data_IF_934292458670
#
_entry.id   IF_934292458670
#
_cell.length_a   1.000
_cell.length_b   1.000
_cell.length_c   1.000
_cell.angle_alpha   90.00
_cell.angle_beta   90.00
_cell.angle_gamma   90.00
#
_symmetry.space_group_name_H-M   'P 1'
#
loop_
_entity.id
_entity.type
_entity.pdbx_description
1 polymer ?
#
# COMPACT_ATOMS: atom_id res chain seq x y z
N UNK A 1 52.50 -35.41 -26.75
CA UNK A 1 52.86 -34.09 -26.26
C UNK A 1 52.15 -33.19 -25.32
N UNK A 2 52.28 -33.36 -23.99
CA UNK A 2 51.26 -33.00 -22.71
C UNK A 2 51.84 -31.25 -22.52
N UNK A 3 50.42 -30.24 -22.63
CA UNK A 3 51.43 -28.73 -22.29
C UNK A 3 50.50 -28.75 -21.04
N UNK A 4 51.17 -28.87 -20.07
CA UNK A 4 51.16 -28.26 -18.65
C UNK A 4 51.05 -26.71 -18.64
N UNK A 5 49.34 -26.16 -18.23
CA UNK A 5 49.15 -25.06 -17.87
C UNK A 5 49.82 -24.48 -16.46
N UNK A 6 50.59 -24.40 -16.24
CA UNK A 6 50.73 -23.57 -14.97
C UNK A 6 49.54 -22.40 -14.64
N UNK A 7 48.99 -22.82 -13.57
CA UNK A 7 48.28 -21.37 -12.74
C UNK A 7 49.29 -20.66 -11.62
N UNK A 8 49.38 -19.60 -12.40
CA UNK A 8 49.81 -18.93 -11.27
C UNK A 8 49.05 -18.33 -10.54
N UNK A 9 48.69 -18.71 -9.43
CA UNK A 9 48.00 -18.17 -7.88
C UNK A 9 48.28 -16.59 -7.74
N UNK A 10 47.56 -15.89 -8.26
CA UNK A 10 47.34 -14.43 -7.81
C UNK A 10 46.21 -14.09 -6.51
N UNK A 11 46.99 -14.31 -5.39
CA UNK A 11 46.32 -14.09 -4.17
C UNK A 11 46.23 -12.89 -4.18
N UNK A 12 44.64 -12.08 -3.76
CA UNK A 12 44.56 -10.51 -3.86
C UNK A 12 44.57 -10.72 -2.10
N UNK A 13 45.60 -9.67 -1.20
CA UNK A 13 45.36 -8.96 -0.61
C UNK A 13 44.34 -8.45 0.02
N UNK A 14 43.99 -8.94 1.86
CA UNK A 14 42.82 -8.43 2.41
C UNK A 14 42.72 -6.77 2.58
N UNK A 15 43.69 -6.18 1.64
CA UNK A 15 43.80 -4.53 1.92
C UNK A 15 42.87 -3.72 1.05
N UNK A 16 42.27 -4.73 0.39
CA UNK A 16 41.45 -3.90 -0.81
C UNK A 16 39.68 -4.04 -0.63
N UNK A 17 39.52 -4.27 0.85
CA UNK A 17 37.96 -4.93 0.87
C UNK A 17 37.85 -3.39 1.95
N UNK A 18 38.44 -2.38 2.25
CA UNK A 18 38.24 -1.18 3.18
C UNK A 18 37.70 0.14 2.87
N UNK A 19 37.35 0.07 0.78
CA UNK A 19 37.25 1.21 0.57
C UNK A 19 35.93 1.74 -0.21
N UNK A 20 34.62 0.28 0.03
CA UNK A 20 33.37 0.56 0.32
C UNK A 20 32.42 1.35 1.25
N UNK A 21 33.18 1.60 1.76
CA UNK A 21 32.58 2.43 3.64
C UNK A 21 32.48 4.17 3.02
N UNK A 22 32.24 4.51 1.72
CA UNK A 22 31.93 5.75 1.45
C UNK A 22 29.96 5.50 1.77
N UNK A 23 29.73 6.28 2.72
CA UNK A 23 28.71 7.02 3.11
C UNK A 23 27.80 7.70 2.03
N UNK A 24 26.65 6.89 1.96
CA UNK A 24 25.18 7.40 1.17
C UNK A 24 24.37 6.95 2.38
N UNK A 25 23.75 8.07 3.04
CA UNK A 25 23.09 8.18 4.28
C UNK A 25 21.94 7.97 3.08
N UNK A 26 20.76 7.39 3.25
CA UNK A 26 19.77 7.18 2.84
C UNK A 26 18.83 8.28 3.23
N UNK A 27 19.27 9.33 2.54
CA UNK A 27 18.32 10.85 3.39
C UNK A 27 16.57 10.81 2.32
N UNK A 28 16.07 9.77 2.01
CA UNK A 28 14.47 9.76 2.01
C UNK A 28 14.09 8.92 2.53
N UNK A 29 12.88 9.35 3.58
CA UNK A 29 12.20 8.02 4.21
C UNK A 29 11.66 7.65 3.43
N UNK A 30 11.19 6.23 2.80
CA UNK A 30 10.79 5.69 1.78
C UNK A 30 9.12 5.62 2.39
N UNK A 31 8.42 6.13 0.82
CA UNK A 31 7.08 6.07 1.09
C UNK A 31 6.16 5.00 0.27
N UNK A 32 5.40 4.67 1.10
CA UNK A 32 4.89 3.16 1.13
C UNK A 32 3.21 3.71 0.89
N UNK A 33 2.75 3.37 -0.44
CA UNK A 33 1.75 3.41 -0.70
C UNK A 33 0.75 2.16 -0.98
N UNK A 34 -0.14 1.84 -0.11
CA UNK A 34 -1.47 0.63 -0.01
C UNK A 34 -2.35 1.30 -0.82
N UNK A 35 -2.23 0.21 -1.87
CA UNK A 35 -3.55 -0.11 -2.95
C UNK A 35 -4.72 -1.03 -3.00
N UNK A 36 -4.64 -1.90 -1.50
CA UNK A 36 -5.57 -2.75 -1.33
C UNK A 36 -6.79 -1.80 -1.06
N UNK A 37 -7.90 -2.99 -1.33
CA UNK A 37 -9.52 -2.06 -0.88
C UNK A 37 -9.49 -1.40 0.42
N UNK A 38 -10.66 -1.33 1.33
CA UNK A 38 -10.88 -1.43 2.55
C UNK A 38 -11.40 -2.93 2.78
N UNK A 39 -10.97 -3.29 4.00
CA UNK A 39 -10.99 -4.80 4.64
C UNK A 39 -10.38 -6.48 3.32
N UNK A 40 -9.43 -5.36 3.47
CA UNK A 40 -8.22 -6.21 2.73
C UNK A 40 -7.13 -5.97 3.27
N UNK A 41 -7.43 -5.97 4.71
CA UNK A 41 -6.28 -5.72 6.08
C UNK A 41 -5.39 -4.55 6.25
N UNK A 42 -5.75 -3.57 5.35
CA UNK A 42 -4.70 -2.35 5.62
C UNK A 42 -4.45 -1.89 7.20
N UNK A 43 -5.50 -2.27 7.58
CA UNK A 43 -5.38 -1.68 9.02
C UNK A 43 -4.27 -2.37 10.04
N UNK A 44 -4.74 -3.65 9.37
CA UNK A 44 -2.90 -4.77 10.08
C UNK A 44 -1.34 -4.29 9.39
N UNK A 45 -2.00 -3.79 7.87
CA UNK A 45 -0.15 -3.35 6.94
C UNK A 45 -0.16 -1.59 7.92
N UNK A 46 -0.63 -0.97 8.30
CA UNK A 46 -1.19 0.41 8.94
C UNK A 46 -0.13 0.22 10.30
N UNK A 47 -0.78 -1.02 11.22
CA UNK A 47 -0.04 -1.23 12.03
C UNK A 47 1.15 -1.82 12.44
N UNK A 48 1.44 -2.88 11.35
CA UNK A 48 2.87 -2.87 11.22
C UNK A 48 4.00 -2.34 10.95
N UNK A 49 3.64 -1.13 10.01
CA UNK A 49 4.42 -0.37 10.15
C UNK A 49 4.73 0.94 11.38
N UNK A 50 3.77 1.44 11.97
CA UNK A 50 3.77 1.89 13.24
C UNK A 50 4.70 1.25 14.57
N UNK A 51 4.68 -0.33 14.18
CA UNK A 51 5.25 -1.04 15.10
C UNK A 51 7.06 -0.66 14.47
N UNK A 52 7.23 -0.88 13.60
CA UNK A 52 8.39 -0.99 13.16
C UNK A 52 8.64 0.91 13.22
N UNK A 53 8.25 1.73 13.38
CA UNK A 53 8.77 3.19 13.73
C UNK A 53 8.48 3.98 12.59
N UNK A 54 7.54 3.89 11.77
CA UNK A 54 7.03 4.21 10.37
C UNK A 54 5.69 5.14 10.89
N UNK A 55 5.53 6.33 10.14
CA UNK A 55 4.69 7.32 10.93
C UNK A 55 3.58 6.93 9.42
N UNK A 56 2.20 6.07 9.90
CA UNK A 56 1.20 5.51 9.25
C UNK A 56 -0.23 5.82 9.10
N UNK A 57 -0.78 6.54 8.02
CA UNK A 57 -2.09 6.68 8.44
C UNK A 57 -2.96 5.96 7.31
N UNK A 58 -3.84 5.75 7.81
CA UNK A 58 -5.32 4.70 7.69
C UNK A 58 -6.65 5.68 7.70
N UNK A 59 -6.97 5.51 6.46
CA UNK A 59 -8.11 6.74 5.79
C UNK A 59 -8.39 8.03 6.49
N UNK A 60 -7.81 8.49 7.59
CA UNK A 60 -7.65 9.93 7.93
C UNK A 60 -6.45 10.47 7.61
N UNK A 61 -6.01 11.29 7.28
CA UNK A 61 -4.62 12.19 6.92
C UNK A 61 -5.04 13.58 7.85
N UNK A 62 -3.76 14.15 8.12
CA UNK A 62 -3.48 15.26 8.62
C UNK A 62 -5.00 16.05 9.15
N UNK A 63 -5.29 16.62 7.83
CA UNK A 63 -6.52 17.34 7.71
C UNK A 63 -7.74 17.40 6.82
N UNK A 64 -7.79 16.08 6.77
CA UNK A 64 -8.78 15.47 5.98
C UNK A 64 -9.06 14.31 5.67
N UNK A 65 -9.94 13.01 5.30
CA UNK A 65 -9.49 12.01 4.55
C UNK A 65 -8.74 11.44 4.16
N UNK A 66 -8.06 10.83 3.94
CA UNK A 66 -6.69 10.66 2.92
C UNK A 66 -7.42 10.43 1.57
N UNK A 67 -8.55 10.35 1.13
CA UNK A 67 -9.35 9.95 0.09
C UNK A 67 -9.39 10.72 -0.87
N UNK A 68 -10.02 12.16 0.02
CA UNK A 68 -10.27 13.47 -0.06
C UNK A 68 -8.52 13.97 -0.18
N UNK A 69 -7.99 13.83 0.68
CA UNK A 69 -6.32 14.59 0.15
C UNK A 69 -6.39 14.19 -1.09
N UNK A 70 -5.29 12.99 -1.59
CA UNK A 70 -4.79 12.39 -2.56
C UNK A 70 -5.63 12.72 -3.84
N UNK A 71 -7.38 12.56 -3.56
CA UNK A 71 -7.58 13.12 -5.13
C UNK A 71 -7.33 14.34 -5.27
N UNK A 72 -7.73 15.49 -4.37
CA UNK A 72 -6.80 16.55 -4.55
C UNK A 72 -5.35 16.95 -5.25
N UNK A 73 -4.38 16.25 -4.41
CA UNK A 73 -3.13 16.18 -5.36
C UNK A 73 -2.83 15.53 -6.31
N UNK A 74 -3.44 14.46 -6.35
CA UNK A 74 -3.43 13.87 -7.64
C UNK A 74 -4.01 14.92 -9.18
N UNK A 75 -5.04 15.76 -8.87
CA UNK A 75 -5.98 17.22 -9.46
C UNK A 75 -4.19 17.91 -9.91
N UNK A 76 -3.90 18.50 -8.71
CA UNK A 76 -2.79 19.51 -8.81
C UNK A 76 -1.30 18.72 -9.78
N UNK A 77 -1.69 17.73 -9.18
CA UNK A 77 -0.10 16.98 -9.97
C UNK A 77 -0.35 16.61 -11.90
N UNK A 78 -1.43 16.89 -12.05
CA UNK A 78 -1.89 16.20 -13.81
C UNK A 78 -1.39 17.42 -14.42
N UNK A 79 -1.57 18.88 -13.69
CA UNK A 79 -0.46 19.65 -14.90
C UNK A 79 0.90 20.27 -14.48
N UNK A 80 1.30 18.90 -13.86
CA UNK A 80 3.03 19.67 -12.54
C UNK A 80 4.18 18.78 -13.76
N UNK A 81 5.48 19.30 -13.89
CA UNK A 81 5.84 19.24 -14.29
C UNK A 81 7.15 18.44 -13.34
N UNK A 82 6.68 18.45 -11.91
CA UNK A 82 7.85 17.63 -11.04
C UNK A 82 7.75 16.01 -11.98
N UNK A 83 9.31 15.41 -11.37
CA UNK A 83 9.40 14.02 -11.83
C UNK A 83 9.02 13.33 -10.69
N UNK A 84 9.01 13.80 -9.54
CA UNK A 84 8.60 13.12 -8.38
C UNK A 84 7.56 14.24 -7.38
N UNK A 85 6.81 13.64 -6.68
CA UNK A 85 5.32 14.49 -6.25
C UNK A 85 5.75 13.87 -5.01
N UNK A 86 6.51 12.95 -4.12
CA UNK A 86 6.51 12.58 -2.83
C UNK A 86 6.12 13.44 -1.99
N UNK A 87 7.13 14.48 -1.91
CA UNK A 87 7.33 15.82 -1.06
C UNK A 87 5.77 16.57 -1.27
N UNK A 88 5.49 16.83 -2.53
CA UNK A 88 4.22 17.62 -2.47
C UNK A 88 2.77 16.50 -1.97
N UNK A 89 2.88 14.96 -1.65
CA UNK A 89 2.10 14.12 -1.38
C UNK A 89 2.10 14.77 0.49
N UNK A 90 3.15 14.47 1.04
CA UNK A 90 3.58 14.71 2.20
C UNK A 90 3.24 15.78 2.49
N UNK A 91 3.53 16.90 2.23
CA UNK A 91 2.99 18.65 2.70
C UNK A 91 1.49 18.44 2.35
N UNK A 92 0.56 17.70 1.33
CA UNK A 92 -0.70 18.20 1.28
C UNK A 92 -1.59 17.54 2.16
N UNK A 93 -1.11 15.92 2.27
CA UNK A 93 -1.82 15.15 3.04
C UNK A 93 -1.25 14.53 4.24
N UNK A 94 -0.12 14.73 4.35
CA UNK A 94 0.75 15.02 6.12
C UNK A 94 1.99 14.03 6.12
N UNK A 95 2.42 14.85 6.97
CA UNK A 95 4.33 14.15 6.93
C UNK A 95 4.05 12.42 7.76
N UNK A 96 3.75 11.38 6.35
CA UNK A 96 3.59 10.10 6.46
C UNK A 96 4.15 9.20 5.94
N UNK A 97 5.02 8.26 5.93
CA UNK A 97 6.27 7.24 5.50
C UNK A 97 5.10 6.27 4.52
N UNK A 98 4.24 6.08 5.25
CA UNK A 98 2.99 4.68 4.86
C UNK A 98 1.68 5.68 4.63
N UNK A 99 0.62 5.49 3.78
CA UNK A 99 -0.66 5.61 3.13
C UNK A 99 -0.95 4.37 3.19
N UNK A 100 -1.61 4.01 4.33
CA UNK A 100 -2.31 2.31 4.32
C UNK A 100 -3.64 2.30 3.87
N UNK A 101 -4.30 3.20 4.35
CA UNK A 101 -5.55 3.33 2.90
C UNK A 101 -5.80 4.68 2.67
N UNK A 102 -6.49 4.49 1.54
CA UNK A 102 -6.28 6.08 1.06
C UNK A 102 -8.16 6.31 0.69
N UNK A 103 -8.87 5.10 0.32
CA UNK A 103 -10.09 5.50 0.00
C UNK A 103 -11.20 5.87 1.36
N UNK A 104 -12.28 6.79 0.66
CA UNK A 104 -13.19 6.88 1.67
C UNK A 104 -14.64 7.58 1.05
N UNK A 105 -15.74 6.48 1.83
CA UNK A 105 -17.14 6.87 0.93
C UNK A 105 -17.94 8.21 1.58
N UNK A 106 -17.88 9.24 2.06
CA UNK A 106 -18.54 9.98 3.03
C UNK A 106 -20.20 10.44 1.98
N UNK A 107 -21.29 10.16 2.72
CA UNK A 107 -22.63 10.93 2.23
C UNK A 107 -22.40 11.10 0.47
N UNK A 108 -22.51 9.92 0.29
CA UNK A 108 -23.11 9.30 -1.34
C UNK A 108 -21.50 9.58 -2.47
N UNK A 109 -20.35 10.02 -2.14
CA UNK A 109 -19.08 10.50 -2.56
C UNK A 109 -18.19 8.98 -2.75
N UNK A 110 -17.82 8.47 -3.94
CA UNK A 110 -16.84 7.72 -4.19
C UNK A 110 -15.66 8.19 -4.38
N UNK A 111 -14.25 7.93 -3.09
CA UNK A 111 -13.24 8.68 -3.03
C UNK A 111 -12.46 7.74 -3.33
N UNK A 112 -11.70 6.85 -4.27
CA UNK A 112 -10.82 5.97 -4.18
C UNK A 112 -9.84 6.47 -5.27
N UNK A 113 -8.75 7.03 -4.96
CA UNK A 113 -7.94 7.12 -5.84
C UNK A 113 -6.89 6.71 -6.26
N UNK A 114 -6.84 5.32 -5.25
CA UNK A 114 -6.10 4.07 -5.75
C UNK A 114 -6.45 3.32 -7.00
N UNK A 115 -8.02 3.83 -7.10
CA UNK A 115 -8.41 3.09 -7.84
C UNK A 115 -8.69 4.12 -9.34
N UNK A 116 -9.55 5.27 -9.23
CA UNK A 116 -9.55 6.11 -10.59
C UNK A 116 -8.07 6.44 -10.96
N UNK A 117 -7.35 6.87 -10.17
CA UNK A 117 -5.59 7.46 -10.46
C UNK A 117 -4.81 6.84 -10.38
N UNK A 118 -4.85 5.41 -10.37
CA UNK A 118 -3.67 4.37 -10.18
C UNK A 118 -2.32 5.11 -11.23
N UNK A 119 -2.46 5.50 -12.61
CA UNK A 119 -1.44 5.70 -13.39
C UNK A 119 -0.85 6.85 -13.23
N UNK A 120 -1.71 7.94 -12.61
CA UNK A 120 -0.91 9.01 -11.36
C UNK A 120 -0.21 8.79 -10.27
N UNK A 121 -0.74 8.34 -9.53
CA UNK A 121 -0.14 7.73 -8.66
C UNK A 121 1.48 6.94 -9.05
N UNK A 122 1.02 6.29 -9.98
CA UNK A 122 2.39 5.33 -10.70
C UNK A 122 3.45 6.31 -11.08
N UNK A 123 2.99 7.35 -11.67
CA UNK A 123 3.88 8.20 -12.43
C UNK A 123 4.53 9.55 -11.72
N UNK A 124 3.60 9.35 -10.74
CA UNK A 124 4.23 10.72 -9.93
C UNK A 124 4.57 10.10 -8.61
N UNK A 125 4.87 9.08 -8.35
CA UNK A 125 5.63 8.94 -7.26
C UNK A 125 6.14 7.56 -7.59
N UNK A 126 7.46 7.98 -8.25
CA UNK A 126 8.14 6.72 -9.14
C UNK A 126 9.38 6.32 -8.18
N UNK A 127 9.71 6.56 -6.87
CA UNK A 127 10.35 6.25 -5.58
C UNK A 127 9.79 5.47 -4.61
N UNK A 128 8.36 5.39 -4.50
CA UNK A 128 7.66 5.35 -3.91
C UNK A 128 6.91 3.32 -3.85
N UNK A 129 7.26 2.83 -2.93
CA UNK A 129 6.70 1.68 -2.93
C UNK A 129 5.31 1.31 -2.57
N UNK A 130 4.87 0.27 -3.97
CA UNK A 130 3.46 -0.10 -3.80
C UNK A 130 3.15 -1.16 -3.00
N UNK A 131 2.11 -1.05 -2.38
CA UNK A 131 1.31 -2.65 -1.78
C UNK A 131 0.35 -3.30 -2.64
N UNK A 132 -0.16 -4.07 -3.08
CA UNK A 132 -1.32 -4.37 -3.55
C UNK A 132 -1.62 -5.51 -2.72
N UNK A 133 -2.11 -5.56 -1.57
CA UNK A 133 -2.79 -6.57 -0.47
C UNK A 133 -4.29 -6.71 -1.19
N UNK A 134 -4.70 -8.29 -1.71
CA UNK A 134 -5.94 -8.83 -1.46
C UNK A 134 -6.48 -9.74 -1.19
N UNK A 135 -7.95 -9.61 -1.69
CA UNK A 135 -8.30 -10.88 -0.41
C UNK A 135 -9.58 -11.47 -1.39
N UNK A 136 -10.04 -12.77 -1.63
CA UNK A 136 -10.84 -13.65 -1.95
C UNK A 136 -12.14 -12.94 -2.07
N UNK A 137 -12.42 -12.56 -3.13
CA UNK A 137 -13.52 -11.44 -3.71
C UNK A 137 -14.44 -12.61 -2.50
N UNK A 138 -15.18 -13.52 -2.26
CA UNK A 138 -15.92 -13.68 -2.06
C UNK A 138 -16.43 -13.19 0.02
N UNK A 139 -14.71 -13.83 0.50
CA UNK A 139 -14.61 -13.11 2.12
C UNK A 139 -14.61 -11.58 2.09
N UNK A 140 -13.76 -10.74 0.84
CA UNK A 140 -13.81 -9.52 0.95
C UNK A 140 -15.60 -8.67 1.08
N UNK A 141 -16.64 -9.23 -0.09
CA UNK A 141 -17.84 -9.42 -0.02
C UNK A 141 -18.45 -9.38 1.37
N UNK A 142 -18.25 -10.69 2.43
CA UNK A 142 -18.42 -10.75 3.42
C UNK A 142 -18.14 -9.87 4.04
N UNK A 143 -16.75 -9.53 4.06
CA UNK A 143 -16.33 -8.59 4.95
C UNK A 143 -17.35 -7.29 5.17
N UNK A 144 -17.27 -6.71 3.40
CA UNK A 144 -17.71 -5.47 3.56
C UNK A 144 -19.24 -5.52 3.87
N UNK A 145 -19.76 -6.62 3.99
CA UNK A 145 -21.35 -6.38 4.03
C UNK A 145 -21.35 -6.45 5.30
N UNK A 146 -20.78 -7.55 6.29
CA UNK A 146 -21.09 -7.31 7.86
C UNK A 146 -20.35 -5.92 8.43
N UNK A 147 -19.52 -4.91 7.93
CA UNK A 147 -18.77 -3.35 8.34
C UNK A 147 -19.99 -3.13 8.14
N UNK A 148 -20.58 -2.48 9.92
CA UNK A 148 -21.33 -1.30 10.04
C UNK A 148 -21.20 -0.09 10.41
N UNK A 149 -21.63 1.18 9.36
CA UNK A 149 -21.30 2.54 10.73
C UNK A 149 -22.99 3.04 10.47
N UNK A 150 -23.43 3.08 11.88
CA UNK A 150 -25.18 3.52 11.77
C UNK A 150 -26.10 2.29 11.30
N UNK A 151 -26.41 2.87 10.59
CA UNK A 151 -28.14 1.78 9.69
C UNK A 151 -27.68 0.97 8.33
N UNK A 152 -26.34 1.32 8.12
CA UNK A 152 -25.93 1.05 6.52
C UNK A 152 -24.54 0.21 6.88
N UNK A 153 -24.84 -0.78 6.20
CA UNK A 153 -23.23 -1.49 5.90
C UNK A 153 -22.52 -1.30 4.36
N UNK A 154 -21.34 -0.97 4.75
CA UNK A 154 -19.92 -0.78 3.88
C UNK A 154 -20.97 -1.26 2.02
N UNK A 155 -21.69 -2.44 2.32
CA UNK A 155 -22.37 -2.80 1.19
C UNK A 155 -22.69 -1.69 0.40
N UNK A 156 -24.20 -1.29 1.21
CA UNK A 156 -24.84 -0.42 0.62
C UNK A 156 -24.11 1.00 0.42
N UNK A 157 -23.60 1.31 1.40
CA UNK A 157 -23.03 3.06 0.82
C UNK A 157 -22.23 2.48 -0.27
N UNK A 158 -20.80 1.98 -0.50
CA UNK A 158 -20.46 1.66 -1.82
C UNK A 158 -20.97 1.09 -2.90
N UNK A 159 -22.18 0.90 -2.98
CA UNK A 159 -22.95 0.66 -3.99
C UNK A 159 -24.35 1.85 -4.74
N UNK A 160 -24.41 2.53 -3.05
CA UNK A 160 -25.23 3.94 -3.57
C UNK A 160 -23.91 4.95 -4.12
N UNK A 161 -22.90 4.86 -3.66
CA UNK A 161 -21.67 6.09 -4.04
C UNK A 161 -20.83 6.05 -5.35
N UNK A 162 -20.57 4.75 -5.54
CA UNK A 162 -19.13 4.61 -6.63
C UNK A 162 -20.59 4.06 -7.94
N UNK A 163 -19.80 3.97 -8.63
CA UNK A 163 -20.58 3.52 -10.18
C UNK A 163 -19.97 1.92 -10.38
N UNK A 164 -21.20 1.45 -9.60
CA UNK A 164 -21.21 -0.29 -9.37
C UNK A 164 -22.49 -0.46 -10.11
N UNK A 165 -22.64 -1.60 -11.16
CA UNK A 165 -23.47 -1.59 -11.61
C UNK A 165 -23.42 -3.28 -11.96
N UNK A 166 -24.22 -4.25 -11.59
CA UNK A 166 -25.02 -3.88 -11.09
C UNK A 166 -25.36 -3.10 -9.38
N UNK A 167 -26.22 -2.71 -9.26
CA UNK A 167 -26.29 -2.25 -7.19
C UNK A 167 -26.36 -2.89 -6.52
N UNK A 168 -25.52 -4.19 -6.61
CA UNK A 168 -25.80 -5.20 -5.17
C UNK A 168 -24.23 -5.70 -5.20
N UNK A 169 -23.94 -6.82 -4.52
CA UNK A 169 -22.99 -7.73 -4.32
C UNK A 169 -22.06 -8.08 -5.88
N UNK A 170 -23.01 -8.86 -6.03
CA UNK A 170 -22.33 -9.11 -7.40
C UNK A 170 -21.62 -8.17 -8.29
N UNK A 171 -22.34 -6.80 -8.62
CA UNK A 171 -21.87 -5.55 -9.36
C UNK A 171 -20.47 -5.22 -8.72
N UNK A 172 -20.60 -5.21 -7.02
CA UNK A 172 -19.77 -5.08 -6.34
C UNK A 172 -18.23 -5.90 -6.37
N UNK A 173 -18.66 -7.18 -6.37
CA UNK A 173 -17.54 -8.06 -6.82
C UNK A 173 -16.98 -8.20 -7.98
N UNK A 174 -17.37 -7.57 -8.98
CA UNK A 174 -17.04 -7.52 -10.52
C UNK A 174 -16.10 -6.58 -10.27
N UNK A 175 -16.48 -5.02 -9.65
CA UNK A 175 -15.84 -3.94 -9.28
C UNK A 175 -14.32 -4.09 -8.71
N UNK A 176 -14.50 -5.00 -7.68
CA UNK A 176 -13.10 -4.97 -6.92
C UNK A 176 -12.52 -6.23 -7.89
N UNK A 177 -12.62 -6.97 -8.18
CA UNK A 177 -11.81 -7.76 -9.14
C UNK A 177 -11.61 -7.36 -10.62
N UNK A 178 -12.38 -6.67 -11.18
CA UNK A 178 -11.68 -5.70 -12.18
C UNK A 178 -10.25 -4.31 -11.49
N UNK A 179 -10.66 -4.03 -10.56
CA UNK A 179 -9.59 -2.95 -9.80
C UNK A 179 -8.33 -3.99 -9.35
N UNK A 180 -8.53 -5.15 -8.85
CA UNK A 180 -7.60 -6.58 -8.61
C UNK A 180 -6.05 -6.61 -9.84
N UNK A 181 -7.31 -7.03 -11.15
CA UNK A 181 -6.59 -7.65 -12.47
C UNK A 181 -5.81 -6.25 -12.69
N UNK A 182 -6.31 -4.63 -13.12
CA UNK A 182 -6.04 -3.64 -13.50
C UNK A 182 -4.79 -3.22 -12.30
N UNK A 183 -4.52 -3.17 -10.91
CA UNK A 183 -4.06 -2.78 -10.06
C UNK A 183 -2.17 -3.79 -10.43
N UNK A 184 -3.03 -5.23 -10.46
CA UNK A 184 -1.49 -6.25 -10.48
C UNK A 184 -0.95 -6.00 -11.84
N UNK A 185 -1.42 -6.00 -13.00
CA UNK A 185 -1.05 -5.86 -14.10
C UNK A 185 -0.26 -3.81 -14.01
N UNK A 186 -0.62 -2.85 -13.57
CA UNK A 186 0.09 -1.81 -13.70
C UNK A 186 1.64 -2.30 -12.50
N UNK A 187 1.00 -2.09 -11.37
CA UNK A 187 1.95 -2.76 -10.50
C UNK A 187 3.24 -3.49 -11.12
N UNK A 188 3.44 -4.52 -12.06
CA UNK A 188 4.08 -5.18 -12.33
C UNK A 188 4.86 -4.69 -13.92
N UNK A 189 3.93 -3.48 -14.57
CA UNK A 189 4.85 -3.03 -15.56
C UNK A 189 5.61 -1.51 -14.96
N UNK A 190 5.00 -0.91 -13.95
CA UNK A 190 5.26 0.40 -13.79
C UNK A 190 6.63 1.02 -12.41
N UNK A 191 6.52 -0.70 -11.63
CA UNK A 191 6.82 -0.08 -10.49
C UNK A 191 8.23 -0.51 -10.21
N UNK A 192 9.13 0.35 -9.39
CA UNK A 192 10.57 -0.02 -8.93
C UNK A 192 10.62 -0.90 -7.82
N UNK A 193 9.89 -0.61 -6.77
CA UNK A 193 9.34 -1.23 -5.70
C UNK A 193 7.55 -1.59 -5.58
N UNK A 194 7.47 -3.20 -5.32
CA UNK A 194 6.27 -3.66 -5.74
C UNK A 194 5.91 -4.93 -5.06
N UNK A 195 5.10 -5.11 -3.83
CA UNK A 195 4.29 -6.40 -3.32
C UNK A 195 2.92 -6.44 -3.58
N UNK A 196 2.98 -7.36 -4.15
CA UNK A 196 1.39 -7.92 -4.33
C UNK A 196 1.35 -9.42 -3.39
N UNK A 197 0.28 -9.22 -2.50
CA UNK A 197 -0.22 -10.79 -2.04
C UNK A 197 -1.30 -11.00 -1.61
N UNK A 198 -1.65 -11.90 -1.13
CA UNK A 198 -3.36 -12.16 -0.97
C UNK A 198 -3.23 -12.76 0.71
N UNK A 199 -4.49 -12.05 1.71
CA UNK A 199 -4.78 -11.56 2.92
C UNK A 199 -4.62 -13.41 3.47
N UNK A 200 -5.09 -13.84 2.83
CA UNK A 200 -5.43 -15.45 3.26
C UNK A 200 -4.72 -16.26 2.49
N UNK A 201 -3.57 -15.89 2.04
CA UNK A 201 -2.70 -17.45 1.26
C UNK A 201 -1.81 -18.37 2.58
N UNK A 202 -2.18 -17.76 3.46
CA UNK A 202 -1.67 -18.67 4.76
C UNK A 202 -0.50 -18.78 5.21
N UNK A 203 0.48 -17.30 4.73
CA UNK A 203 1.59 -16.93 5.40
C UNK A 203 1.40 -15.64 5.99
N UNK A 204 0.35 -14.70 6.04
CA UNK A 204 -0.41 -13.86 6.34
C UNK A 204 0.34 -12.22 6.00
N UNK A 205 -0.15 -11.23 6.17
CA UNK A 205 0.24 -9.63 5.78
C UNK A 205 1.62 -9.09 6.25
N UNK A 206 1.87 -9.70 7.92
CA UNK A 206 3.25 -8.94 8.29
C UNK A 206 4.34 -9.99 8.19
N UNK A 207 4.13 -11.03 7.92
CA UNK A 207 5.70 -11.97 7.20
C UNK A 207 5.60 -11.81 5.63
N UNK A 208 4.74 -11.16 4.93
CA UNK A 208 4.87 -10.77 3.52
C UNK A 208 5.54 -9.42 3.61
N UNK A 209 5.21 -8.50 4.41
CA UNK A 209 5.70 -7.15 4.61
C UNK A 209 7.28 -7.38 5.15
N UNK A 210 7.23 -7.72 6.17
CA UNK A 210 8.65 -7.90 7.08
C UNK A 210 10.01 -8.97 6.42
N UNK A 211 9.62 -9.74 5.57
CA UNK A 211 10.48 -10.28 4.15
C UNK A 211 10.89 -9.53 3.26
N UNK A 212 9.65 -8.55 2.84
CA UNK A 212 10.09 -7.66 1.75
C UNK A 212 10.80 -6.60 1.72
N UNK A 213 10.35 -6.05 3.27
CA UNK A 213 10.95 -4.50 3.34
C UNK A 213 12.14 -4.68 4.51
N UNK A 214 12.65 -5.94 4.87
CA UNK A 214 14.17 -6.28 5.66
C UNK A 214 13.83 -5.64 6.80
N UNK A 215 12.77 -5.60 8.02
CA UNK A 215 12.44 -4.81 8.45
C UNK A 215 13.40 -5.86 9.85
N UNK A 216 13.64 -6.84 9.72
CA UNK A 216 13.94 -7.95 11.23
C UNK A 216 13.03 -7.42 12.13
N UNK A 217 11.50 -7.58 12.20
CA UNK A 217 10.94 -7.16 12.85
C UNK A 217 10.61 -8.13 14.15
N UNK A 218 10.36 -7.60 15.44
CA UNK A 218 10.17 -8.22 16.23
C UNK A 218 8.90 -9.18 16.00
N UNK A 219 9.10 -10.59 17.00
CA UNK A 219 7.49 -11.11 16.97
C UNK A 219 6.69 -10.65 17.51
N UNK A 220 6.66 -9.51 18.12
CA UNK A 220 5.03 -8.74 18.43
C UNK A 220 4.81 -8.03 17.27
N UNK A 221 5.63 -7.27 16.71
CA UNK A 221 5.08 -6.96 14.87
C UNK A 221 4.18 -7.34 14.33
N UNK A 222 4.65 -9.28 13.88
CA UNK A 222 4.50 -9.95 13.15
C UNK A 222 2.77 -10.58 13.93
N UNK A 223 2.83 -10.58 14.96
CA UNK A 223 1.55 -10.66 15.49
C UNK A 223 0.07 -9.89 16.00
N UNK A 224 0.47 -8.81 15.29
CA UNK A 224 -0.87 -7.65 14.69
C UNK A 224 -2.06 -7.97 14.51
N UNK A 225 -2.49 -8.51 15.48
CA UNK A 225 -4.12 -8.90 14.79
C UNK A 225 -4.80 -7.94 15.73
N UNK A 226 -5.10 -6.85 14.88
CA UNK A 226 -6.40 -5.68 15.31
C UNK A 226 -7.51 -6.12 15.96
N UNK A 227 -7.65 -6.89 17.11
CA UNK A 227 -9.42 -6.89 17.68
C UNK A 227 -9.62 -5.59 17.57
N UNK A 228 -10.16 -4.34 16.63
CA UNK A 228 -11.65 -3.78 17.02
C UNK A 228 -12.95 -3.83 16.34
N UNK A 229 -13.43 -4.83 17.55
CA UNK A 229 -14.67 -4.54 17.42
C UNK A 229 -14.73 -3.02 18.05
N UNK A 230 -15.22 -2.30 17.23
CA UNK A 230 -15.55 -0.83 17.23
C UNK A 230 -16.86 -0.88 18.21
N UNK A 231 -16.81 -0.52 19.42
CA UNK A 231 -18.36 -0.52 20.03
C UNK A 231 -18.84 0.65 20.13
N UNK A 232 -20.06 0.49 19.59
CA UNK A 232 -20.89 1.82 20.29
C UNK A 232 -20.09 3.44 20.67
N UNK A 233 -19.96 4.03 19.77
CA UNK A 233 -20.46 5.10 20.27
C UNK A 233 -22.12 6.05 19.61
N UNK A 234 -22.85 5.98 20.66
CA UNK A 234 -24.08 6.67 20.50
C UNK A 234 -23.29 8.28 20.99
N UNK A 235 -24.28 8.92 19.27
CA UNK A 235 -23.80 10.58 20.31
C UNK A 235 -24.82 10.50 18.86
#
# INVERSE_FOLDING_TARGET
>A
MLKVLLVLGLQLSAAEVSRANSSTTPTSRPLIIVLGMPKTGTETIGEFFKCNGLKSAHWKCDHSTCGDCVMRWVTEMSGSSTSDGSAALRSACGDYDVFAQMDYEPRGACLFPQMYFLQTLLRYLPSACFILNTRPTEHWLASVRNWKTGRNNMLSRLTSACPINPRNATGLGEWYERFKARASLALRASTRCGLEFDLEDGVGPTSHLDQFFALNSSTTCLGIHTHETSPNRMA
#
